data_IF_672922425054
#
_entry.id   IF_672922425054
#
_cell.length_a   1.000
_cell.length_b   1.000
_cell.length_c   1.000
_cell.angle_alpha   90.00
_cell.angle_beta   90.00
_cell.angle_gamma   90.00
#
_symmetry.space_group_name_H-M   'P 1'
#
loop_
_entity.id
_entity.type
_entity.pdbx_description
1 polymer ?
#
# COMPACT_ATOMS: atom_id res chain seq x y z
N UNK A 1 7.16 -9.94 30.18
CA UNK A 1 7.08 -9.46 28.33
C UNK A 1 8.39 -9.35 27.67
N UNK A 2 8.20 -10.02 26.90
CA UNK A 2 9.65 -10.17 26.05
C UNK A 2 10.02 -8.78 25.85
N UNK A 3 11.72 -8.44 25.75
CA UNK A 3 12.29 -7.12 26.02
C UNK A 3 11.93 -6.64 24.07
N UNK A 4 11.44 -7.14 23.40
CA UNK A 4 11.16 -7.33 21.73
C UNK A 4 9.60 -6.61 21.79
N UNK A 5 9.06 -6.55 22.54
CA UNK A 5 7.48 -6.29 22.50
C UNK A 5 7.18 -4.87 22.93
N UNK A 6 8.22 -4.25 24.06
CA UNK A 6 8.71 -3.05 24.80
C UNK A 6 9.21 -1.75 23.53
N UNK A 7 9.96 -2.39 22.72
CA UNK A 7 10.64 -1.77 21.74
C UNK A 7 9.44 -0.87 20.23
N UNK A 8 8.50 -1.42 20.08
CA UNK A 8 7.70 -0.84 19.32
C UNK A 8 6.33 0.04 19.82
N UNK A 9 6.15 -0.44 21.30
CA UNK A 9 5.72 0.87 21.97
C UNK A 9 6.14 1.85 21.93
N UNK A 10 7.30 1.89 22.61
CA UNK A 10 8.27 3.00 22.88
C UNK A 10 8.42 3.80 21.87
N UNK A 11 8.64 3.59 20.41
CA UNK A 11 9.52 4.33 19.42
C UNK A 11 8.35 5.21 19.33
N UNK A 12 7.19 5.10 19.00
CA UNK A 12 5.96 5.73 18.77
C UNK A 12 6.04 7.01 19.77
N UNK A 13 6.02 6.37 21.08
CA UNK A 13 5.70 6.97 22.77
C UNK A 13 7.18 8.30 22.55
N UNK A 14 7.96 7.67 22.23
CA UNK A 14 9.68 8.30 22.41
C UNK A 14 9.71 9.20 21.18
N UNK A 15 9.33 8.95 20.11
CA UNK A 15 8.88 10.00 18.69
C UNK A 15 8.44 11.19 19.04
N UNK A 16 7.21 11.12 19.48
CA UNK A 16 6.48 12.00 19.53
C UNK A 16 6.64 13.18 20.47
N UNK A 17 7.53 13.13 21.52
CA UNK A 17 8.20 14.30 22.02
C UNK A 17 9.32 15.19 21.12
N UNK A 18 9.68 14.73 19.83
CA UNK A 18 10.04 15.75 18.65
C UNK A 18 9.24 16.39 18.36
N UNK A 19 8.05 15.91 17.97
CA UNK A 19 6.84 16.54 16.93
C UNK A 19 6.65 17.51 17.25
N UNK A 20 7.09 18.48 15.89
CA UNK A 20 5.88 19.88 15.46
C UNK A 20 5.14 19.52 15.61
N UNK A 21 3.93 20.09 16.35
CA UNK A 21 2.36 20.03 16.46
C UNK A 21 1.93 20.94 14.82
N UNK A 22 2.82 22.15 14.58
CA UNK A 22 2.42 22.63 13.62
C UNK A 22 2.43 22.12 12.29
N UNK A 23 3.08 21.76 12.24
CA UNK A 23 3.76 20.63 11.20
C UNK A 23 2.68 19.48 11.11
N UNK A 24 2.54 18.91 11.94
CA UNK A 24 1.83 17.43 11.96
C UNK A 24 0.28 18.16 11.96
N UNK A 25 -0.42 19.20 12.06
CA UNK A 25 -1.79 19.69 11.67
C UNK A 25 -1.45 19.93 10.08
N UNK A 26 -0.24 20.71 9.57
CA UNK A 26 -0.36 21.04 8.39
C UNK A 26 -0.23 19.92 7.08
N UNK A 27 0.47 18.94 7.49
CA UNK A 27 0.83 17.73 7.00
C UNK A 27 -1.02 16.73 7.25
N UNK A 28 -1.62 16.48 8.07
CA UNK A 28 -2.73 15.69 8.18
C UNK A 28 -3.98 17.25 7.55
N UNK A 29 -3.90 17.81 7.75
CA UNK A 29 -4.64 19.07 6.69
C UNK A 29 -4.52 18.33 5.33
N UNK A 30 -3.54 18.59 4.63
CA UNK A 30 -3.33 18.35 3.49
C UNK A 30 -3.45 16.68 2.94
N UNK A 31 -3.10 15.78 3.73
CA UNK A 31 -3.33 14.54 3.52
C UNK A 31 -4.67 14.61 3.31
N UNK A 32 -5.66 14.76 4.65
CA UNK A 32 -7.29 14.97 4.65
C UNK A 32 -7.93 15.71 3.24
N UNK A 33 -7.05 16.28 2.41
CA UNK A 33 -7.69 17.06 1.32
C UNK A 33 -7.15 15.83 0.30
N UNK A 34 -6.76 14.87 0.47
CA UNK A 34 -6.32 13.76 -1.07
C UNK A 34 -7.32 12.57 -0.59
N UNK A 35 -8.71 13.02 0.61
CA UNK A 35 -9.49 11.87 1.01
C UNK A 35 -10.41 11.74 -0.23
N UNK A 36 -11.07 10.37 -0.83
CA UNK A 36 -11.93 9.96 -1.62
C UNK A 36 -13.06 9.62 -0.84
N UNK A 37 -14.41 10.16 -1.82
CA UNK A 37 -15.59 9.41 -1.34
C UNK A 37 -15.85 7.91 -2.21
N UNK A 38 -15.13 7.41 -2.17
CA UNK A 38 -14.86 6.12 -2.87
C UNK A 38 -16.11 4.86 -2.31
N UNK A 39 -16.45 4.32 -3.20
CA UNK A 39 -17.86 3.83 -2.43
C UNK A 39 -19.50 4.44 -2.21
N UNK A 40 -19.07 5.55 -2.23
CA UNK A 40 -20.46 6.48 -1.95
C UNK A 40 -21.20 6.97 -3.54
N UNK A 41 -22.39 7.32 -2.92
CA UNK A 41 -23.37 7.77 -3.79
C UNK A 41 -22.51 9.37 -4.62
N UNK A 42 -21.88 10.13 -3.90
CA UNK A 42 -21.49 11.06 -4.63
C UNK A 42 -19.84 10.55 -5.50
N UNK A 43 -19.44 9.67 -5.08
CA UNK A 43 -18.30 9.53 -6.13
C UNK A 43 -18.31 9.64 -7.74
N UNK A 44 -19.07 9.17 -8.17
CA UNK A 44 -19.76 9.14 -9.65
C UNK A 44 -19.69 11.02 -10.04
N UNK A 45 -20.07 11.85 -8.70
CA UNK A 45 -20.02 13.34 -8.82
C UNK A 45 -18.98 13.98 -8.66
N UNK A 46 -18.03 13.54 -7.99
CA UNK A 46 -17.08 14.09 -7.15
C UNK A 46 -15.50 14.01 -7.80
N UNK A 47 -15.33 12.66 -8.20
CA UNK A 47 -14.20 11.66 -8.55
C UNK A 47 -14.51 11.29 -10.31
N UNK A 48 -15.65 11.83 -11.15
CA UNK A 48 -15.26 11.77 -12.36
C UNK A 48 -14.55 12.47 -12.78
N UNK A 49 -13.36 12.51 -13.71
CA UNK A 49 -12.25 13.14 -13.85
C UNK A 49 -12.95 14.19 -14.96
N UNK A 50 -12.45 15.71 -14.98
CA UNK A 50 -13.19 16.63 -15.71
C UNK A 50 -12.80 16.41 -17.68
N UNK A 51 -11.96 15.16 -17.65
CA UNK A 51 -11.99 15.13 -19.24
C UNK A 51 -12.91 13.66 -19.13
N UNK A 52 -13.55 14.01 -21.23
CA UNK A 52 -14.01 12.60 -21.49
C UNK A 52 -13.14 11.70 -21.22
N UNK A 53 -13.76 9.94 -21.70
CA UNK A 53 -12.49 8.71 -21.70
C UNK A 53 -11.92 9.11 -23.50
N UNK A 54 -12.41 9.58 -23.87
CA UNK A 54 -11.62 9.60 -25.15
C UNK A 54 -10.14 10.93 -25.02
N UNK A 55 -10.51 12.25 -24.10
CA UNK A 55 -9.61 12.91 -24.15
C UNK A 55 -8.22 12.30 -23.22
N UNK A 56 -8.87 11.08 -21.90
CA UNK A 56 -8.02 10.56 -21.14
C UNK A 56 -7.05 9.93 -21.84
N UNK A 57 -7.23 8.73 -22.60
CA UNK A 57 -6.51 8.31 -23.40
C UNK A 57 -5.21 8.45 -24.30
N UNK A 58 -6.07 10.07 -24.66
CA UNK A 58 -4.83 11.50 -25.08
C UNK A 58 -3.42 11.20 -24.21
N UNK A 59 -4.03 11.10 -22.98
CA UNK A 59 -3.28 11.47 -21.97
C UNK A 59 -2.09 10.56 -21.48
N UNK A 60 -2.81 9.37 -21.84
CA UNK A 60 -2.06 7.88 -21.27
C UNK A 60 -1.04 7.68 -22.06
N UNK A 61 0.25 7.12 -21.12
CA UNK A 61 1.30 6.44 -21.53
C UNK A 61 2.32 7.66 -22.61
N UNK A 62 1.92 8.75 -22.55
CA UNK A 62 2.63 9.57 -23.36
C UNK A 62 3.86 10.10 -22.34
N UNK A 63 5.14 10.75 -23.34
CA UNK A 63 6.45 10.98 -22.46
C UNK A 63 6.20 12.69 -22.80
N UNK A 64 6.15 13.43 -21.00
CA UNK A 64 6.53 14.43 -20.63
C UNK A 64 8.10 15.19 -21.76
N UNK A 65 7.96 16.08 -22.45
CA UNK A 65 8.99 16.86 -22.70
C UNK A 65 9.51 18.07 -21.87
N UNK A 66 11.17 17.96 -21.71
CA UNK A 66 11.50 18.92 -20.82
C UNK A 66 11.66 20.02 -21.38
N UNK A 67 12.09 20.38 -23.41
CA UNK A 67 12.30 21.39 -24.10
C UNK A 67 11.65 21.13 -25.00
N UNK A 68 11.33 22.17 -25.97
CA UNK A 68 10.55 22.62 -27.27
C UNK A 68 11.25 21.97 -28.33
N UNK A 69 12.90 22.78 -27.95
CA UNK A 69 14.43 23.37 -28.83
C UNK A 69 15.29 21.83 -28.24
N UNK A 70 14.71 20.34 -28.01
CA UNK A 70 15.47 19.60 -27.41
C UNK A 70 16.39 18.78 -28.24
N UNK A 71 17.35 18.56 -28.55
CA UNK A 71 18.44 17.50 -29.52
C UNK A 71 18.14 15.92 -28.75
N UNK A 72 17.12 15.03 -29.59
CA UNK A 72 17.16 13.59 -29.31
C UNK A 72 18.25 12.85 -29.36
N UNK A 73 19.01 12.39 -28.70
CA UNK A 73 20.13 11.15 -28.38
C UNK A 73 18.83 9.70 -28.55
N UNK A 74 19.34 8.75 -29.60
CA UNK A 74 18.83 7.62 -29.19
C UNK A 74 19.88 6.69 -28.41
N UNK A 75 18.80 6.56 -27.32
CA UNK A 75 19.28 4.95 -26.60
C UNK A 75 19.85 3.76 -27.37
N UNK A 76 20.33 2.85 -26.45
CA UNK A 76 20.23 1.34 -27.18
C UNK A 76 18.81 0.85 -27.15
N UNK A 77 17.94 0.63 -27.93
CA UNK A 77 17.01 -0.34 -28.57
C UNK A 77 17.39 -1.60 -27.65
N UNK A 78 17.44 -1.95 -26.13
CA UNK A 78 16.94 -2.95 -25.99
C UNK A 78 15.53 -3.89 -25.98
N UNK A 79 15.47 -4.14 -27.11
CA UNK A 79 14.61 -5.18 -27.39
C UNK A 79 14.78 -6.70 -26.95
N UNK A 80 15.82 -6.58 -25.92
CA UNK A 80 16.27 -7.69 -25.16
C UNK A 80 14.94 -7.82 -24.37
N UNK A 81 13.77 -8.10 -24.36
CA UNK A 81 13.30 -9.01 -23.38
C UNK A 81 13.84 -9.33 -21.49
N UNK A 82 13.41 -8.19 -20.91
CA UNK A 82 13.83 -8.40 -19.48
C UNK A 82 13.23 -10.03 -18.98
N UNK A 83 13.78 -10.41 -18.77
CA UNK A 83 13.51 -11.96 -18.34
C UNK A 83 12.25 -11.61 -17.37
N UNK A 84 12.10 -10.61 -16.52
CA UNK A 84 11.04 -10.41 -15.45
C UNK A 84 10.00 -9.11 -16.35
N UNK A 85 9.06 -9.33 -17.10
CA UNK A 85 7.69 -8.42 -17.22
C UNK A 85 7.00 -8.53 -16.33
N UNK A 86 6.50 -7.13 -15.88
CA UNK A 86 5.46 -6.68 -14.99
C UNK A 86 4.11 -7.50 -15.68
N UNK A 87 3.17 -8.28 -14.79
CA UNK A 87 1.95 -8.05 -15.37
C UNK A 87 1.57 -7.38 -15.73
N UNK A 88 0.29 -6.91 -16.27
CA UNK A 88 -1.31 -6.42 -16.17
C UNK A 88 -1.16 -6.40 -14.26
N UNK A 89 -1.86 -5.10 -14.42
CA UNK A 89 -2.25 -5.01 -12.65
C UNK A 89 -3.88 -5.87 -13.16
N UNK A 90 -4.15 -6.49 -11.58
CA UNK A 90 -5.69 -7.08 -11.54
C UNK A 90 -6.72 -6.07 -11.94
N UNK A 91 -7.32 -7.05 -12.49
CA UNK A 91 -9.06 -6.19 -13.04
C UNK A 91 -10.20 -6.99 -12.23
N UNK A 92 -10.15 -8.57 -12.11
CA UNK A 92 -10.38 -9.59 -11.89
C UNK A 92 -9.99 -10.76 -11.60
N UNK A 93 -10.21 -11.18 -9.54
CA UNK A 93 -9.31 -12.55 -9.59
C UNK A 93 -10.10 -13.45 -9.67
N UNK A 94 -10.00 -14.74 -9.89
CA UNK A 94 -10.40 -16.25 -10.00
C UNK A 94 -10.40 -16.71 -8.27
N UNK A 95 -11.83 -17.48 -8.37
CA UNK A 95 -11.59 -18.26 -7.39
C UNK A 95 -10.82 -19.32 -6.75
N UNK A 96 -9.67 -19.02 -5.44
CA UNK A 96 -9.10 -19.80 -5.04
C UNK A 96 -8.82 -20.04 -3.46
N UNK A 97 -8.28 -20.62 -3.14
CA UNK A 97 -7.58 -20.52 -1.57
C UNK A 97 -6.67 -20.42 -1.41
N UNK A 98 -5.68 -19.21 -0.48
CA UNK A 98 -4.39 -19.22 -0.41
C UNK A 98 -4.54 -19.33 1.26
N UNK A 99 -3.19 -20.18 1.45
CA UNK A 99 -3.17 -20.20 2.64
C UNK A 99 -1.95 -18.73 3.15
N UNK A 100 -2.43 -18.39 4.42
CA UNK A 100 -1.64 -17.50 5.21
C UNK A 100 -0.25 -17.54 5.35
N UNK A 101 0.51 -18.11 5.51
CA UNK A 101 1.80 -18.86 5.08
C UNK A 101 2.13 -18.23 3.95
N UNK A 102 1.32 -18.47 2.84
CA UNK A 102 2.13 -17.70 1.77
C UNK A 102 2.00 -16.55 1.42
N UNK A 103 0.82 -16.08 2.34
CA UNK A 103 1.12 -14.23 2.49
C UNK A 103 2.45 -14.25 3.52
N UNK A 104 2.04 -14.38 4.64
CA UNK A 104 3.32 -14.32 5.34
C UNK A 104 4.98 -14.33 4.64
N UNK A 105 4.75 -15.52 4.09
CA UNK A 105 6.36 -15.65 2.97
C UNK A 105 6.72 -14.12 1.70
N UNK A 106 5.58 -14.04 1.17
CA UNK A 106 5.30 -12.95 0.47
C UNK A 106 5.72 -12.03 0.93
N UNK A 107 5.37 -11.15 2.26
CA UNK A 107 5.52 -9.86 3.11
C UNK A 107 6.81 -10.41 3.53
N UNK A 108 7.61 -11.18 4.19
CA UNK A 108 8.38 -11.52 4.51
C UNK A 108 10.12 -11.10 3.26
N UNK A 109 9.72 -12.02 2.22
CA UNK A 109 10.32 -11.63 1.52
C UNK A 109 10.56 -9.94 0.60
N UNK A 110 9.52 -9.54 0.11
CA UNK A 110 9.41 -8.37 -0.05
C UNK A 110 9.58 -6.99 1.02
N UNK A 111 9.28 -7.01 1.96
CA UNK A 111 9.42 -5.55 3.00
C UNK A 111 9.95 -6.27 4.63
N UNK A 112 10.16 -7.15 4.68
CA UNK A 112 10.96 -8.27 5.89
C UNK A 112 12.14 -7.69 6.24
N UNK A 113 12.68 -7.40 7.50
CA UNK A 113 13.73 -6.92 7.71
C UNK A 113 14.73 -7.63 7.86
N UNK A 114 16.31 -7.97 7.40
CA UNK A 114 17.31 -8.89 7.57
C UNK A 114 17.76 -8.95 9.01
N UNK A 115 18.86 -10.03 9.56
CA UNK A 115 19.39 -10.15 10.47
C UNK A 115 20.03 -8.74 11.22
N UNK A 116 19.96 -7.70 10.48
CA UNK A 116 20.89 -5.98 10.65
C UNK A 116 19.97 -5.01 10.66
N UNK A 117 18.40 -5.83 10.47
CA UNK A 117 17.41 -4.73 10.37
C UNK A 117 17.35 -4.23 9.20
N UNK A 118 17.90 -4.25 8.28
CA UNK A 118 17.95 -3.87 6.42
C UNK A 118 17.13 -4.32 6.01
N UNK A 119 15.87 -3.27 5.62
CA UNK A 119 14.72 -3.78 4.68
C UNK A 119 14.97 -3.71 3.12
N UNK A 120 14.38 -4.52 2.33
CA UNK A 120 14.92 -4.50 0.73
C UNK A 120 14.79 -3.33 0.33
N UNK A 121 13.76 -2.61 0.75
CA UNK A 121 13.54 -1.52 -0.12
C UNK A 121 14.25 -0.20 1.10
N UNK A 122 14.65 0.90 0.67
CA UNK A 122 15.35 2.00 1.16
C UNK A 122 14.25 2.69 1.64
N UNK A 123 14.58 3.67 2.58
CA UNK A 123 13.36 4.91 4.03
C UNK A 123 14.50 5.99 4.53
N UNK A 124 13.61 6.94 3.99
CA UNK A 124 14.65 8.30 4.56
C UNK A 124 14.90 8.05 5.61
N UNK A 125 16.51 7.82 6.15
CA UNK A 125 17.05 8.16 7.39
C UNK A 125 16.81 6.71 8.51
N UNK A 126 16.47 5.90 7.29
CA UNK A 126 16.21 4.16 8.21
C UNK A 126 15.19 4.46 8.98
N UNK A 127 14.27 5.23 8.60
CA UNK A 127 13.22 5.72 9.74
C UNK A 127 11.90 4.50 9.59
N UNK A 128 11.48 4.13 8.52
CA UNK A 128 10.61 3.35 8.49
C UNK A 128 9.25 3.65 8.71
N UNK A 129 8.93 4.69 7.85
CA UNK A 129 7.80 5.38 8.64
C UNK A 129 6.74 5.30 8.37
N UNK A 130 6.61 3.92 7.02
CA UNK A 130 5.38 3.35 6.41
C UNK A 130 4.63 2.06 7.01
N UNK A 131 4.08 1.48 6.91
CA UNK A 131 3.18 0.58 7.93
C UNK A 131 2.44 -0.44 7.03
N UNK A 132 2.22 -1.43 7.22
CA UNK A 132 1.17 -2.25 6.26
C UNK A 132 0.88 -3.15 7.00
N UNK A 133 -0.98 -3.52 6.85
CA UNK A 133 -1.78 -3.98 7.71
C UNK A 133 -1.84 -5.09 6.22
N UNK A 134 -2.40 -6.47 6.21
CA UNK A 134 -3.15 -7.27 5.47
C UNK A 134 -4.40 -7.68 6.04
N UNK A 135 -5.50 -7.71 5.32
CA UNK A 135 -7.11 -7.57 5.19
C UNK A 135 -7.24 -8.91 4.51
N UNK A 136 -7.59 -9.98 4.97
CA UNK A 136 -7.93 -11.49 4.51
C UNK A 136 -9.12 -11.80 3.91
N UNK A 137 -9.83 -12.39 3.53
CA UNK A 137 -10.93 -12.85 2.87
C UNK A 137 -10.79 -14.16 3.98
N UNK A 138 -12.53 -14.96 3.30
CA UNK A 138 -12.94 -15.70 3.78
C UNK A 138 -11.82 -17.14 2.82
N UNK A 139 -11.50 -16.75 1.69
CA UNK A 139 -10.51 -17.48 1.17
C UNK A 139 -9.03 -18.14 1.43
N UNK A 140 -8.89 -17.63 2.67
CA UNK A 140 -7.51 -17.42 3.36
C UNK A 140 -7.16 -18.39 4.73
N UNK A 141 -6.69 -19.52 4.45
CA UNK A 141 -6.79 -20.87 5.23
C UNK A 141 -5.51 -20.32 6.27
N UNK A 142 -5.36 -20.67 7.35
CA UNK A 142 -4.56 -20.76 8.90
C UNK A 142 -4.75 -19.57 9.57
N UNK A 143 -5.45 -18.95 9.42
CA UNK A 143 -6.04 -17.54 9.78
C UNK A 143 -7.42 -17.82 10.15
N UNK A 144 -8.25 -17.42 10.82
CA UNK A 144 -9.44 -16.30 11.19
C UNK A 144 -10.15 -15.84 9.88
N UNK A 145 -11.09 -16.00 9.47
CA UNK A 145 -12.17 -15.31 8.04
C UNK A 145 -12.36 -13.86 8.52
N UNK A 146 -11.54 -13.12 7.55
CA UNK A 146 -11.66 -11.43 7.89
C UNK A 146 -10.99 -10.92 8.70
N UNK A 147 -9.47 -11.94 8.76
CA UNK A 147 -8.62 -11.19 9.84
C UNK A 147 -7.74 -9.71 9.34
N UNK A 148 -7.65 -9.13 10.12
CA UNK A 148 -6.56 -7.73 9.97
C UNK A 148 -5.44 -7.95 10.53
N UNK A 149 -4.37 -7.85 10.11
CA UNK A 149 -2.91 -8.71 10.52
C UNK A 149 -1.87 -7.33 10.27
N UNK A 150 -1.19 -6.32 11.17
CA UNK A 150 0.04 -5.60 11.32
C UNK A 150 0.95 -6.58 10.62
N UNK A 151 1.97 -6.53 9.67
CA UNK A 151 2.72 -7.29 9.59
C UNK A 151 4.21 -5.85 10.09
N UNK A 152 4.85 -6.85 11.44
CA UNK A 152 5.87 -6.45 12.01
C UNK A 152 7.22 -6.63 11.17
N UNK A 153 7.93 -6.17 10.37
CA UNK A 153 9.08 -6.17 9.33
C UNK A 153 10.25 -6.40 10.26
N UNK A 154 10.56 -6.30 11.44
CA UNK A 154 11.38 -6.64 12.30
C UNK A 154 11.77 -7.73 13.06
N UNK A 155 10.64 -8.46 13.59
CA UNK A 155 10.45 -9.43 14.13
C UNK A 155 10.25 -10.73 12.62
N UNK A 156 9.70 -10.02 11.35
CA UNK A 156 8.96 -10.88 10.60
C UNK A 156 7.73 -11.78 11.35
N UNK A 157 7.19 -11.31 12.28
CA UNK A 157 5.54 -11.20 12.78
C UNK A 157 4.40 -10.76 12.36
N UNK A 158 3.06 -11.13 12.25
CA UNK A 158 2.13 -10.42 12.62
C UNK A 158 1.19 -10.27 13.61
N UNK A 159 0.92 -9.23 13.71
CA UNK A 159 -0.30 -8.89 15.26
C UNK A 159 -1.69 -8.63 14.72
N UNK A 160 -2.23 -9.58 15.12
CA UNK A 160 -4.01 -9.43 14.79
C UNK A 160 -4.44 -8.47 15.50
N UNK A 161 -5.12 -7.35 14.80
CA UNK A 161 -5.91 -6.21 15.28
C UNK A 161 -7.53 -6.47 15.64
N UNK A 162 -7.69 -5.94 16.24
CA UNK A 162 -9.17 -5.99 17.01
C UNK A 162 -10.25 -5.84 15.91
N UNK A 163 -10.31 -5.96 14.37
CA UNK A 163 -11.11 -5.37 13.29
C UNK A 163 -12.43 -6.18 13.15
N UNK A 164 -13.25 -5.52 12.76
CA UNK A 164 -14.70 -5.79 12.52
C UNK A 164 -15.00 -6.21 10.76
N UNK A 165 -14.66 -6.73 10.89
CA UNK A 165 -14.68 -6.87 8.80
C UNK A 165 -15.59 -8.69 8.97
N UNK A 166 -16.68 -8.51 8.22
CA UNK A 166 -17.60 -9.35 7.45
C UNK A 166 -17.58 -9.19 5.60
N UNK A 167 -18.22 -9.91 5.06
CA UNK A 167 -18.04 -10.25 3.82
C UNK A 167 -18.26 -8.86 2.66
N UNK A 168 -19.27 -8.23 3.61
CA UNK A 168 -19.68 -7.11 3.04
C UNK A 168 -18.71 -5.49 3.18
N UNK A 169 -18.25 -5.73 4.52
CA UNK A 169 -17.08 -5.04 4.41
C UNK A 169 -16.39 -5.41 4.10
N UNK A 170 -15.76 -6.79 3.42
CA UNK A 170 -14.57 -6.88 2.65
C UNK A 170 -14.73 -6.46 1.07
N UNK A 171 -15.76 -6.61 0.90
CA UNK A 171 -16.40 -6.01 -0.52
C UNK A 171 -16.45 -4.89 -0.68
N UNK A 172 -16.57 -4.04 0.38
CA UNK A 172 -16.69 -2.64 0.03
C UNK A 172 -15.46 -2.17 0.32
N UNK A 173 -14.17 -2.81 0.34
CA UNK A 173 -12.67 -2.56 0.51
C UNK A 173 -12.39 -1.75 -0.53
N UNK A 174 -12.80 -2.17 -2.14
CA UNK A 174 -12.42 -1.97 -3.46
C UNK A 174 -13.36 -2.50 -4.44
N UNK A 175 -13.46 -1.80 -5.40
CA UNK A 175 -14.03 -2.46 -6.73
C UNK A 175 -13.89 -3.65 -6.90
N UNK A 176 -12.56 -4.05 -6.55
CA UNK A 176 -12.08 -5.77 -7.24
C UNK A 176 -12.36 -6.97 -7.58
N UNK A 177 -13.47 -7.63 -7.92
CA UNK A 177 -13.87 -8.38 -7.23
C UNK A 177 -13.07 -9.79 -7.27
N UNK A 178 -12.87 -10.75 -6.73
CA UNK A 178 -12.10 -11.92 -6.54
C UNK A 178 -10.86 -11.28 -5.96
N UNK A 179 -10.55 -10.63 -5.37
CA UNK A 179 -9.65 -9.99 -4.23
C UNK A 179 -9.58 -10.89 -3.19
N UNK A 180 -8.62 -11.69 -3.12
CA UNK A 180 -8.68 -12.80 -1.67
C UNK A 180 -8.18 -12.39 -0.91
N UNK A 181 -6.72 -11.40 -0.82
CA UNK A 181 -6.83 -10.56 0.56
C UNK A 181 -6.01 -8.95 -0.31
N UNK A 182 -5.95 -8.15 0.92
CA UNK A 182 -5.61 -6.57 0.38
C UNK A 182 -4.54 -6.18 1.43
N UNK A 183 -3.46 -5.78 1.01
CA UNK A 183 -2.41 -4.78 1.53
C UNK A 183 -2.89 -3.40 1.73
N UNK A 184 -2.98 -2.59 2.72
CA UNK A 184 -2.99 -1.27 2.89
C UNK A 184 -1.67 -1.15 3.58
N UNK A 185 -1.41 0.35 2.99
CA UNK A 185 -0.04 0.49 3.42
C UNK A 185 -0.74 2.71 4.71
N UNK A 186 -0.47 2.34 5.48
CA UNK A 186 -0.06 3.27 6.34
C UNK A 186 1.11 4.45 6.67
N UNK A 187 1.11 5.70 6.59
CA UNK A 187 2.00 6.72 7.30
C UNK A 187 1.64 6.72 8.83
N UNK A 188 2.57 6.47 9.26
CA UNK A 188 2.47 7.10 11.02
C UNK A 188 3.46 8.32 10.70
N UNK A 189 2.25 8.98 11.00
CA UNK A 189 2.35 10.57 10.84
C UNK A 189 3.07 11.00 11.83
N UNK A 190 3.78 10.71 13.25
CA UNK A 190 4.75 11.27 14.16
C UNK A 190 6.24 10.57 13.81
N UNK A 191 6.58 9.42 13.33
CA UNK A 191 7.71 8.73 12.88
C UNK A 191 8.07 9.72 11.54
N UNK A 192 6.80 9.69 10.61
CA UNK A 192 7.16 11.05 9.49
C UNK A 192 7.67 12.13 9.55
N UNK A 193 7.32 12.99 10.68
CA UNK A 193 7.82 14.20 10.86
C UNK A 193 8.41 14.51 12.14
N UNK A 194 8.93 13.82 13.15
CA UNK A 194 10.23 14.07 13.81
C UNK A 194 11.26 14.82 13.46
N UNK A 195 11.46 14.27 12.14
CA UNK A 195 13.13 14.17 11.70
C UNK A 195 13.19 15.36 10.98
N UNK A 196 12.08 14.88 9.78
CA UNK A 196 12.36 15.72 8.85
C UNK A 196 10.98 16.55 7.94
N UNK A 197 10.14 16.90 9.14
CA UNK A 197 9.25 17.58 9.43
C UNK A 197 8.22 17.18 8.07
N UNK A 198 7.63 18.84 7.33
CA UNK A 198 6.30 18.06 6.01
C UNK A 198 7.30 17.38 5.08
N UNK A 199 8.80 17.69 4.91
CA UNK A 199 9.50 16.56 3.94
C UNK A 199 9.38 15.26 4.25
N UNK A 200 9.38 14.98 5.62
CA UNK A 200 9.25 13.51 5.83
C UNK A 200 8.16 12.77 5.36
N UNK A 201 7.12 13.44 5.39
CA UNK A 201 5.23 13.08 4.68
C UNK A 201 5.83 13.00 2.82
N UNK A 202 6.51 13.71 2.35
CA UNK A 202 6.92 13.50 1.03
C UNK A 202 7.78 11.84 0.91
N UNK A 203 8.45 11.49 1.66
CA UNK A 203 9.32 10.70 1.80
C UNK A 203 9.13 9.48 2.23
N UNK A 204 7.75 9.31 3.24
CA UNK A 204 7.22 8.46 3.33
C UNK A 204 6.11 7.42 2.00
N UNK A 205 5.60 8.59 1.37
CA UNK A 205 5.08 8.70 0.25
C UNK A 205 5.70 7.55 -0.68
N UNK A 206 7.31 7.60 -0.99
CA UNK A 206 7.65 7.74 -2.13
C UNK A 206 8.05 6.06 -1.54
N UNK A 207 8.02 5.71 0.10
CA UNK A 207 8.77 4.95 0.63
C UNK A 207 7.84 3.78 0.58
N UNK A 208 6.21 3.63 0.91
CA UNK A 208 5.21 3.02 0.11
C UNK A 208 5.50 2.93 -1.01
N UNK A 209 5.25 3.46 -2.27
CA UNK A 209 5.84 3.63 -3.86
C UNK A 209 6.59 1.72 -3.44
N UNK A 210 7.74 1.94 -3.03
CA UNK A 210 9.14 0.77 -3.07
C UNK A 210 8.27 -0.33 -2.21
N UNK A 211 7.57 0.08 -1.13
CA UNK A 211 6.94 -1.04 -0.58
C UNK A 211 5.95 -1.94 -1.57
N UNK A 212 5.06 -1.26 -1.96
CA UNK A 212 3.98 -1.98 -3.05
C UNK A 212 4.94 -2.73 -4.17
N UNK A 213 5.59 -2.19 -4.57
CA UNK A 213 6.45 -2.36 -5.59
C UNK A 213 7.13 -3.80 -5.37
N UNK A 214 7.69 -3.71 -4.63
CA UNK A 214 8.89 -4.90 -4.02
C UNK A 214 7.13 -6.16 -3.86
N UNK A 215 6.38 -5.68 -3.11
CA UNK A 215 4.83 -6.35 -2.98
C UNK A 215 4.46 -7.26 -4.21
N UNK A 216 4.41 -6.38 -5.14
CA UNK A 216 4.17 -7.26 -6.68
C UNK A 216 4.48 -7.71 -7.16
N UNK A 217 6.05 -7.25 -7.06
CA UNK A 217 7.09 -8.45 -7.77
C UNK A 217 7.29 -9.50 -7.00
N UNK A 218 6.95 -10.17 -5.21
CA UNK A 218 7.47 -11.06 -5.08
C UNK A 218 5.81 -11.86 -4.99
N UNK A 219 4.60 -11.07 -5.19
CA UNK A 219 3.41 -11.62 -5.34
C UNK A 219 3.32 -12.50 -6.54
N UNK A 220 4.30 -11.76 -7.79
CA UNK A 220 3.90 -11.96 -9.07
C UNK A 220 4.54 -13.68 -9.04
N UNK A 221 5.75 -13.63 -8.57
CA UNK A 221 6.62 -15.03 -8.23
C UNK A 221 6.15 -15.85 -7.77
N UNK A 222 5.34 -15.78 -7.02
CA UNK A 222 4.58 -16.76 -6.36
C UNK A 222 2.76 -17.06 -7.04
N UNK A 223 2.78 -15.99 -7.93
CA UNK A 223 1.80 -16.58 -8.99
C UNK A 223 0.52 -15.76 -8.37
N UNK A 224 0.29 -14.73 -7.52
CA UNK A 224 -0.22 -13.80 -7.42
C UNK A 224 -0.85 -12.73 -8.38
N UNK A 225 -1.19 -12.17 -9.11
CA UNK A 225 -1.30 -10.89 -9.20
C UNK A 225 -1.80 -9.61 -8.15
N UNK A 226 -1.64 -8.61 -8.89
CA UNK A 226 -2.34 -7.35 -8.10
C UNK A 226 -2.57 -6.23 -8.60
N UNK A 227 -3.13 -5.11 -7.63
CA UNK A 227 -3.38 -4.04 -8.28
C UNK A 227 -3.44 -3.44 -7.02
N UNK A 228 -2.39 -2.16 -7.49
CA UNK A 228 -2.62 -0.63 -6.46
C UNK A 228 -3.51 -0.11 -6.69
N UNK A 229 -4.28 0.73 -6.00
CA UNK A 229 -5.78 1.42 -5.78
C UNK A 229 -5.54 2.32 -4.65
N UNK A 230 -6.08 3.74 -5.23
CA UNK A 230 -6.25 5.05 -4.28
C UNK A 230 -7.46 5.48 -4.08
N UNK A 231 -8.83 4.71 -4.92
CA UNK A 231 -10.19 4.84 -4.69
C UNK A 231 -10.46 3.85 -3.55
N UNK A 232 -10.67 4.20 -2.51
CA UNK A 232 -11.07 3.26 -0.96
C UNK A 232 -12.10 4.43 -0.15
N UNK A 233 -12.92 3.97 0.63
CA UNK A 233 -13.17 4.94 1.89
C UNK A 233 -12.20 5.06 3.09
N UNK A 234 -10.96 5.73 2.94
CA UNK A 234 -10.27 5.69 4.02
C UNK A 234 -10.55 5.81 5.47
N UNK A 235 -11.63 7.18 5.95
CA UNK A 235 -11.98 6.89 7.14
C UNK A 235 -12.48 5.85 7.71
N UNK A 236 -13.79 5.31 6.85
CA UNK A 236 -14.23 4.01 7.19
C UNK A 236 -13.11 2.92 7.10
N UNK A 237 -12.41 2.78 6.24
CA UNK A 237 -11.45 1.72 5.66
C UNK A 237 -11.01 1.32 7.51
N UNK A 238 -9.70 2.63 8.04
CA UNK A 238 -9.34 3.10 8.84
C UNK A 238 -9.90 2.41 10.25
N UNK A 239 -11.52 3.29 10.16
CA UNK A 239 -12.11 2.75 11.41
C UNK A 239 -12.52 1.39 11.79
N UNK A 240 -12.56 0.72 10.45
CA UNK A 240 -13.10 -1.23 10.37
C UNK A 240 -11.74 -1.75 10.94
N UNK A 241 -10.87 -1.34 10.65
CA UNK A 241 -9.47 -2.08 10.86
C UNK A 241 -8.80 -2.02 12.37
N UNK A 242 -10.07 -0.91 13.18
CA UNK A 242 -9.93 -0.85 14.36
C UNK A 242 -8.32 0.12 14.46
N UNK A 243 -8.42 1.30 13.90
CA UNK A 243 -6.92 1.74 13.66
C UNK A 243 -7.48 3.17 14.11
N UNK A 244 -6.25 4.27 14.65
CA UNK A 244 -6.54 5.42 14.88
C UNK A 244 -5.87 6.36 14.18
N UNK A 245 -7.11 6.64 13.21
CA UNK A 245 -6.76 7.89 11.86
C UNK A 245 -6.19 8.94 12.32
N UNK A 246 -5.64 9.33 13.41
CA UNK A 246 -5.01 10.40 14.10
C UNK A 246 -3.66 9.79 14.07
N UNK A 247 -3.10 8.97 14.06
CA UNK A 247 -1.80 8.41 13.84
C UNK A 247 -1.24 8.02 12.81
N UNK A 248 -2.26 6.89 12.34
CA UNK A 248 -2.12 6.26 11.06
C UNK A 248 -2.56 6.67 9.47
N UNK A 249 -2.32 7.38 9.23
CA UNK A 249 -2.46 7.75 7.87
C UNK A 249 -2.46 6.92 6.61
N UNK A 250 -3.89 6.32 6.08
CA UNK A 250 -4.25 5.85 5.27
C UNK A 250 -3.71 6.38 3.47
N UNK A 251 -2.81 5.35 2.99
CA UNK A 251 -1.83 6.21 1.80
C UNK A 251 -2.55 5.39 0.52
N UNK A 252 -2.44 3.56 0.46
CA UNK A 252 -2.96 3.26 -0.30
C UNK A 252 -3.51 1.91 0.07
N UNK A 253 -4.07 1.33 -1.02
CA UNK A 253 -4.65 -0.49 -1.12
C UNK A 253 -4.18 -1.22 -2.32
N UNK A 254 -3.56 -2.18 -1.74
CA UNK A 254 -3.22 -3.17 -3.07
C UNK A 254 -3.52 -4.68 -3.11
N UNK A 255 -5.14 -4.90 -3.83
CA UNK A 255 -5.69 -5.82 -4.01
C UNK A 255 -5.16 -6.83 -4.67
N UNK A 256 -4.83 -8.38 -4.20
CA UNK A 256 -4.11 -9.72 -4.17
C UNK A 256 -5.02 -10.71 -4.70
N UNK A 257 -4.71 -11.31 -5.78
CA UNK A 257 -5.98 -12.30 -6.31
C UNK A 257 -5.35 -13.24 -7.53
N UNK A 258 -5.41 -14.47 -7.73
CA UNK A 258 -5.11 -15.26 -8.74
C UNK A 258 -5.90 -14.54 -9.92
N UNK A 259 -4.66 -14.50 -10.85
CA UNK A 259 -5.05 -14.10 -12.13
C UNK A 259 -5.60 -14.94 -13.15
N UNK A 260 -6.88 -14.52 -13.66
CA UNK A 260 -7.71 -15.24 -14.78
C UNK A 260 -6.89 -15.05 -16.14
N UNK A 261 -7.34 -15.93 -17.10
CA UNK A 261 -6.97 -16.05 -18.58
C UNK A 261 -6.91 -14.93 -18.79
N UNK A 262 -7.50 -13.61 -18.94
CA UNK A 262 -6.85 -12.04 -19.42
C UNK A 262 -6.46 -11.64 -18.71
N UNK A 263 -6.19 -12.02 -18.08
CA UNK A 263 -4.16 -11.14 -16.99
C UNK A 263 -2.90 -11.66 -17.21
N UNK A 264 -2.84 -12.98 -18.00
CA UNK A 264 -1.82 -13.11 -18.39
C UNK A 264 -1.11 -12.58 -19.26
N UNK A 265 -2.03 -11.96 -20.36
CA UNK A 265 -1.75 -11.27 -21.75
C UNK A 265 -0.79 -9.62 -21.60
#
# INVERSE_FOLDING_TARGET
MPTNDISALNQIGFTSQFVDPDVEHTVRTFHHHCFTCAGSTLEQRISAPFLSKETLLLAETKESRFSHFSHIVTGHSTSTQTAVSRWPSLKEGQLGIVEFEKIASILGQAIGADGLGRRPYPSGGALYSAEAIVVTSEMVEGIPPFSVAHYLPGSNRFELLPAQFDQDRYNAIATINGAVFYVAYFINLKKATFKYRSRGYRLALLEIGSMYHHITTVAQENGIASRVLAGFSEYEFTKTCGLDSRLLLPAAIQAFGFPGDANVQ
#
